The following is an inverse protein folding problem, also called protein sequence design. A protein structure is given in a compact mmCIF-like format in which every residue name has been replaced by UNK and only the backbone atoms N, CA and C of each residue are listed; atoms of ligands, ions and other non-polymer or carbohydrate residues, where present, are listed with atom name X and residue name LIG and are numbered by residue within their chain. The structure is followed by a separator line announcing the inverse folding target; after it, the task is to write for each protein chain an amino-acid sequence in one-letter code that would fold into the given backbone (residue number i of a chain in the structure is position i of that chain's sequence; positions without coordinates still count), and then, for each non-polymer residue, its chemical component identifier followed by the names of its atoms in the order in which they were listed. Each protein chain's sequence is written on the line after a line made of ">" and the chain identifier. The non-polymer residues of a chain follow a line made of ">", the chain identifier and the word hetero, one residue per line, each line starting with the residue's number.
data_IF_894523718515
#
_entry.id   IF_894523718515
#
_cell.length_a   1.000
_cell.length_b   1.000
_cell.length_c   1.000
_cell.angle_alpha   90.00
_cell.angle_beta   90.00
_cell.angle_gamma   90.00
#
_symmetry.space_group_name_H-M   'P 1'
#
loop_
_entity.id
_entity.type
_entity.pdbx_description
1 polymer ?
#
# COMPACT_ATOMS: atom_id res chain seq x y z
N UNK A 1 -0.72 9.49 -19.75
CA UNK A 1 0.36 9.37 -20.03
C UNK A 1 -0.01 8.38 -21.64
N UNK A 2 0.60 8.03 -22.66
CA UNK A 2 -0.08 8.00 -23.82
C UNK A 2 0.68 6.26 -23.67
N UNK A 3 -0.22 4.98 -23.71
CA UNK A 3 0.54 3.87 -23.51
C UNK A 3 1.97 3.48 -24.28
N UNK A 4 2.29 2.62 -23.77
CA UNK A 4 3.78 2.50 -24.55
C UNK A 4 3.51 1.46 -26.01
N UNK A 5 1.89 0.85 -26.08
CA UNK A 5 2.49 0.64 -27.33
C UNK A 5 1.57 1.86 -28.41
N UNK A 6 1.14 3.36 -27.90
CA UNK A 6 1.20 4.36 -28.67
C UNK A 6 2.13 4.93 -29.20
N UNK A 7 3.38 4.43 -28.13
CA UNK A 7 5.04 4.78 -28.38
C UNK A 7 5.35 4.01 -29.21
N UNK A 8 5.27 2.91 -29.07
CA UNK A 8 5.69 1.68 -30.49
C UNK A 8 5.01 1.86 -31.50
N UNK A 9 4.34 2.16 -31.90
CA UNK A 9 3.41 2.77 -32.91
C UNK A 9 3.68 3.87 -33.36
N UNK A 10 3.89 4.83 -32.90
CA UNK A 10 4.40 5.81 -32.88
C UNK A 10 5.91 5.94 -33.76
N UNK A 11 6.55 5.26 -32.89
CA UNK A 11 7.98 5.27 -33.54
C UNK A 11 8.21 3.88 -34.35
N UNK A 12 7.75 2.97 -34.89
CA UNK A 12 7.01 2.18 -36.03
C UNK A 12 7.14 2.90 -37.20
N UNK A 13 5.93 3.35 -36.97
CA UNK A 13 5.70 4.60 -38.52
C UNK A 13 6.94 5.30 -38.43
N UNK A 14 7.22 6.19 -37.78
CA UNK A 14 8.63 6.57 -37.89
C UNK A 14 9.80 6.07 -38.20
N UNK A 15 9.88 4.76 -37.99
CA UNK A 15 10.72 3.89 -38.85
C UNK A 15 11.15 3.47 -40.56
N UNK A 16 9.36 4.11 -40.77
CA UNK A 16 9.29 3.85 -42.12
C UNK A 16 9.87 4.94 -42.87
N UNK A 17 9.74 6.16 -42.36
CA UNK A 17 9.97 7.35 -42.91
C UNK A 17 11.73 7.41 -42.82
N UNK A 18 12.41 7.01 -41.60
CA UNK A 18 13.72 7.63 -41.29
C UNK A 18 14.35 6.28 -42.07
N UNK A 19 14.05 4.74 -42.44
CA UNK A 19 14.44 4.24 -43.08
C UNK A 19 14.62 4.37 -44.95
N UNK A 20 14.69 5.68 -45.39
CA UNK A 20 14.73 6.14 -46.44
C UNK A 20 15.78 6.98 -46.55
N UNK A 21 15.77 7.54 -45.19
CA UNK A 21 17.31 8.70 -44.85
C UNK A 21 18.76 7.96 -44.67
N UNK A 22 19.70 7.94 -45.56
CA UNK A 22 21.10 7.15 -45.70
C UNK A 22 21.36 7.66 -43.82
N UNK A 23 20.97 6.86 -42.87
CA UNK A 23 21.79 7.10 -41.66
C UNK A 23 23.42 6.79 -41.22
N UNK A 24 24.03 7.39 -40.65
CA UNK A 24 25.25 7.16 -40.14
C UNK A 24 25.66 6.29 -39.43
N UNK A 25 26.63 5.19 -39.46
CA UNK A 25 26.93 3.98 -38.76
C UNK A 25 26.78 4.87 -37.03
N UNK A 26 27.13 5.51 -36.96
CA UNK A 26 26.84 6.28 -35.23
C UNK A 26 25.14 6.31 -35.09
N UNK A 27 24.12 6.91 -36.01
CA UNK A 27 23.10 7.20 -35.41
C UNK A 27 22.50 5.36 -35.68
N UNK A 28 23.11 4.66 -35.89
CA UNK A 28 22.85 3.06 -35.99
C UNK A 28 22.84 2.44 -34.88
N UNK A 29 24.04 3.01 -34.32
CA UNK A 29 24.83 2.70 -33.02
C UNK A 29 23.99 2.76 -31.38
N UNK A 30 23.30 4.53 -32.00
CA UNK A 30 22.44 5.06 -30.76
C UNK A 30 21.36 4.53 -30.98
N UNK A 31 20.76 4.07 -32.12
CA UNK A 31 19.53 3.35 -31.84
C UNK A 31 19.41 2.03 -31.52
N UNK A 32 20.15 1.04 -31.75
CA UNK A 32 20.85 0.38 -31.13
C UNK A 32 20.98 0.32 -29.60
N UNK A 33 21.21 1.14 -28.98
CA UNK A 33 21.55 1.20 -27.92
C UNK A 33 20.20 1.60 -26.90
N UNK A 34 19.68 2.73 -27.58
CA UNK A 34 18.28 3.18 -27.15
C UNK A 34 17.41 1.80 -27.10
N UNK A 35 17.12 1.49 -28.03
CA UNK A 35 16.57 -0.30 -28.22
C UNK A 35 17.03 -1.07 -27.06
N UNK A 36 18.59 -1.46 -27.19
CA UNK A 36 18.47 -2.31 -26.10
C UNK A 36 18.35 -1.63 -24.44
N UNK A 37 18.50 -0.42 -24.12
CA UNK A 37 18.23 0.45 -23.22
C UNK A 37 16.32 0.12 -22.74
N UNK A 38 15.65 0.30 -23.95
CA UNK A 38 14.38 0.37 -23.50
C UNK A 38 14.17 -1.40 -23.01
N UNK A 39 15.03 -2.36 -24.16
CA UNK A 39 14.48 -3.64 -23.50
C UNK A 39 14.75 -3.79 -22.11
N UNK A 40 16.21 -3.51 -21.39
CA UNK A 40 16.50 -3.68 -20.28
C UNK A 40 15.09 -2.82 -19.35
N UNK A 41 15.06 -1.76 -19.42
CA UNK A 41 14.09 -0.53 -18.86
C UNK A 41 12.59 -1.59 -18.63
N UNK A 42 12.00 -2.54 -19.75
CA UNK A 42 10.90 -3.66 -19.91
C UNK A 42 11.20 -4.71 -19.60
N UNK A 43 12.46 -5.16 -19.00
CA UNK A 43 12.73 -6.52 -18.59
C UNK A 43 12.71 -5.99 -16.82
N UNK A 44 12.47 -5.02 -16.23
CA UNK A 44 12.98 -4.99 -15.28
C UNK A 44 11.18 -5.01 -14.32
N UNK A 45 9.91 -4.68 -15.09
CA UNK A 45 8.75 -5.01 -14.45
C UNK A 45 8.57 -6.71 -15.32
N UNK A 46 9.10 -7.44 -14.33
CA UNK A 46 8.87 -8.62 -13.80
C UNK A 46 7.21 -9.28 -13.81
N UNK A 47 6.39 -8.20 -14.45
CA UNK A 47 4.98 -8.94 -14.43
C UNK A 47 4.68 -8.49 -13.05
N UNK A 48 4.96 -8.14 -12.01
CA UNK A 48 4.86 -7.16 -10.69
C UNK A 48 3.14 -6.24 -11.11
N UNK A 49 2.23 -6.07 -10.78
CA UNK A 49 1.27 -4.86 -10.89
C UNK A 49 2.21 -3.37 -10.22
N UNK A 50 2.53 -3.63 -9.33
CA UNK A 50 3.02 -2.50 -8.24
C UNK A 50 4.54 -2.17 -8.37
N UNK A 51 4.73 -1.18 -8.77
CA UNK A 51 6.33 -0.87 -9.06
C UNK A 51 6.70 0.30 -8.08
N UNK A 52 7.86 -0.58 -7.55
CA UNK A 52 8.47 -0.95 -5.69
C UNK A 52 9.39 0.65 -5.99
N UNK A 53 9.78 1.25 -7.20
CA UNK A 53 10.61 2.49 -7.02
C UNK A 53 9.57 3.81 -6.83
N UNK A 54 7.96 4.28 -6.95
CA UNK A 54 7.08 4.98 -7.03
C UNK A 54 6.64 4.88 -5.74
N UNK A 55 6.61 3.54 -4.51
CA UNK A 55 5.34 3.74 -3.91
C UNK A 55 5.84 2.83 -3.08
N UNK A 56 5.29 2.52 -1.66
CA UNK A 56 5.93 2.28 -0.45
C UNK A 56 5.28 0.52 -0.56
N UNK A 57 4.17 0.58 -1.37
CA UNK A 57 3.53 -0.95 -1.90
C UNK A 57 4.51 -1.84 -1.52
N UNK A 58 4.22 -2.94 -1.08
CA UNK A 58 4.71 -4.37 -0.78
C UNK A 58 4.66 -5.16 -2.20
N UNK A 59 5.68 -5.16 -2.93
CA UNK A 59 5.26 -6.64 -3.79
C UNK A 59 5.87 -8.28 -2.60
N UNK A 60 5.16 -8.81 -2.16
CA UNK A 60 5.40 -9.60 -1.88
C UNK A 60 5.22 -11.27 -2.19
N UNK A 61 6.08 -11.86 -1.86
CA UNK A 61 6.89 -13.05 -2.22
C UNK A 61 7.21 -14.23 -1.31
N UNK A 62 7.42 -15.45 -1.58
CA UNK A 62 7.61 -16.69 -0.49
C UNK A 62 8.78 -16.13 0.52
N UNK A 63 9.76 -15.61 0.27
CA UNK A 63 10.77 -14.71 1.07
C UNK A 63 10.27 -14.01 1.93
N UNK A 64 9.86 -13.39 1.63
CA UNK A 64 9.30 -12.06 2.11
C UNK A 64 8.12 -12.03 2.49
N UNK A 65 7.05 -13.03 2.44
CA UNK A 65 5.36 -13.15 3.38
C UNK A 65 5.65 -12.62 4.43
N UNK A 66 6.10 -13.59 5.68
CA UNK A 66 6.26 -13.79 6.81
C UNK A 66 7.21 -12.80 7.52
N UNK A 67 8.09 -12.39 6.84
CA UNK A 67 9.03 -10.74 7.99
C UNK A 67 8.00 -9.65 7.50
N UNK A 68 7.71 -9.38 6.14
CA UNK A 68 6.27 -8.49 6.06
C UNK A 68 5.20 -8.32 6.73
N UNK A 69 4.47 -9.67 6.55
CA UNK A 69 2.79 -9.44 7.10
C UNK A 69 3.00 -10.41 8.21
N UNK A 70 3.64 -11.62 8.62
CA UNK A 70 3.02 -12.54 9.71
C UNK A 70 3.64 -12.16 11.02
N UNK A 71 4.84 -11.87 10.86
CA UNK A 71 5.58 -11.49 11.92
C UNK A 71 5.41 -9.71 12.64
N UNK A 72 4.64 -9.02 11.78
CA UNK A 72 4.50 -7.81 12.25
C UNK A 72 3.19 -7.70 12.91
N UNK A 73 2.39 -8.35 12.55
CA UNK A 73 1.21 -8.68 13.81
C UNK A 73 0.93 -8.40 14.87
N UNK A 74 1.81 -8.68 15.61
CA UNK A 74 2.70 -8.91 17.06
C UNK A 74 2.86 -7.49 17.09
N UNK A 75 3.12 -6.43 16.28
CA UNK A 75 3.79 -4.81 16.28
C UNK A 75 2.44 -3.88 16.38
N UNK A 76 1.28 -4.53 16.24
CA UNK A 76 0.03 -3.62 15.76
C UNK A 76 -0.19 -2.84 14.89
N UNK A 77 0.41 -4.07 13.90
CA UNK A 77 0.91 -3.48 12.25
C UNK A 77 -0.64 -4.25 11.47
N UNK A 78 -1.01 -3.39 10.93
CA UNK A 78 -2.25 -3.95 10.01
C UNK A 78 -1.95 -4.41 8.72
N UNK A 79 -1.90 -5.20 7.81
CA UNK A 79 -1.70 -5.64 6.50
C UNK A 79 -2.98 -5.74 5.57
N UNK A 80 -3.26 -4.65 4.81
CA UNK A 80 -4.14 -5.38 3.82
C UNK A 80 -3.40 -5.53 2.34
N UNK A 81 -3.93 -6.41 1.88
CA UNK A 81 -2.84 -7.33 0.84
C UNK A 81 -3.65 -7.45 -0.97
N UNK A 82 -3.28 -7.07 -1.83
CA UNK A 82 -4.46 -7.31 -3.34
C UNK A 82 -3.51 -8.67 -3.51
N UNK A 83 -4.36 -9.66 -3.22
CA UNK A 83 -3.85 -10.99 -4.29
C UNK A 83 -4.36 -10.91 -5.54
N UNK A 84 -3.84 -10.66 -6.77
CA UNK A 84 -4.04 -10.77 -7.69
C UNK A 84 -3.28 -11.46 -8.92
N UNK A 85 -3.76 -11.53 -10.31
CA UNK A 85 -3.13 -11.96 -11.19
C UNK A 85 -2.95 -11.06 -12.68
N UNK A 86 -2.32 -11.02 -13.45
CA UNK A 86 -2.30 -9.96 -14.38
C UNK A 86 -2.90 -10.14 -15.29
N UNK A 87 -3.51 -11.18 -15.61
CA UNK A 87 -4.34 -11.59 -16.50
C UNK A 87 -5.83 -11.69 -16.34
N UNK A 88 -6.11 -11.29 -15.18
CA UNK A 88 -7.83 -11.54 -14.90
C UNK A 88 -8.61 -10.04 -15.24
N UNK A 89 -7.63 -9.13 -16.12
CA UNK A 89 -8.33 -7.49 -15.96
C UNK A 89 -9.27 -6.93 -15.68
N UNK A 90 -9.37 -7.57 -14.11
CA UNK A 90 -9.67 -6.60 -13.21
C UNK A 90 -8.54 -5.84 -12.08
N UNK A 91 -7.68 -7.11 -12.05
CA UNK A 91 -6.21 -6.43 -10.85
C UNK A 91 -5.70 -5.39 -10.97
N UNK A 92 -6.13 -5.05 -12.75
CA UNK A 92 -5.04 -3.75 -13.37
C UNK A 92 -6.16 -2.61 -13.02
N UNK A 93 -7.18 -2.68 -13.12
CA UNK A 93 -7.79 -1.70 -12.98
C UNK A 93 -7.73 -0.78 -11.68
N UNK A 94 -8.06 -1.69 -10.67
CA UNK A 94 -7.66 -1.61 -9.30
C UNK A 94 -6.80 -1.26 -8.83
N UNK A 95 -5.43 -1.09 -9.47
CA UNK A 95 -4.03 -0.83 -9.02
C UNK A 95 -4.48 0.73 -8.59
N UNK A 96 -4.88 1.66 -8.62
CA UNK A 96 -4.69 3.35 -8.93
C UNK A 96 -5.36 3.46 -7.68
N UNK A 97 -6.36 2.39 -6.81
CA UNK A 97 -7.23 2.92 -5.75
C UNK A 97 -6.16 2.43 -4.61
N UNK A 98 -4.86 1.43 -4.47
CA UNK A 98 -3.98 0.99 -3.99
C UNK A 98 -2.95 2.26 -3.96
N UNK A 99 -2.60 2.53 -5.13
CA UNK A 99 -1.19 3.65 -5.03
C UNK A 99 -1.95 5.09 -4.60
N UNK A 100 -3.23 5.16 -4.11
CA UNK A 100 -4.18 6.21 -3.64
C UNK A 100 -3.66 6.30 -2.42
N UNK A 101 -4.48 4.92 -1.51
CA UNK A 101 -4.21 4.89 -0.09
C UNK A 101 -2.98 4.55 0.34
N UNK A 102 -1.74 4.15 -0.72
CA UNK A 102 -0.29 4.62 0.10
C UNK A 102 -0.32 5.65 0.54
N UNK A 103 -0.79 6.49 -0.75
CA UNK A 103 -0.06 7.97 -0.68
C UNK A 103 -1.21 8.94 0.34
N UNK A 104 -2.01 8.55 0.74
CA UNK A 104 -2.62 9.20 1.49
C UNK A 104 -2.55 9.03 3.08
N UNK A 105 -2.34 6.96 3.22
CA UNK A 105 -2.18 6.25 4.84
C UNK A 105 -0.82 5.65 4.54
N UNK A 106 0.21 5.84 4.02
CA UNK A 106 1.88 5.71 4.40
C UNK A 106 2.07 5.67 5.24
N UNK A 107 2.59 4.48 6.31
CA UNK A 107 2.94 4.18 7.11
C UNK A 107 1.94 3.74 8.31
N UNK A 108 0.86 3.99 7.82
CA UNK A 108 -0.54 4.14 9.27
C UNK A 108 -0.93 2.07 8.51
N UNK A 109 -0.83 1.60 7.50
CA UNK A 109 -0.87 0.59 7.16
C UNK A 109 0.28 -0.31 6.08
N UNK A 110 0.04 -1.50 6.42
CA UNK A 110 1.00 -1.84 5.25
C UNK A 110 -0.05 -2.42 4.69
N UNK A 111 0.84 -2.02 3.02
CA UNK A 111 0.19 -1.79 1.77
C UNK A 111 0.92 -3.08 0.68
N UNK A 112 0.35 -3.86 0.02
CA UNK A 112 0.99 -5.13 -0.81
C UNK A 112 0.30 -5.50 -1.86
N UNK A 113 0.98 -6.12 -2.73
CA UNK A 113 0.67 -6.90 -3.63
C UNK A 113 1.03 -8.49 -3.83
N UNK A 114 0.51 -9.42 -4.00
CA UNK A 114 1.01 -10.79 -4.23
C UNK A 114 0.40 -11.18 -6.16
N UNK A 115 1.60 -11.40 -6.51
CA UNK A 115 1.25 -11.70 -7.74
C UNK A 115 0.88 -13.29 -7.67
N UNK A 116 -0.25 -13.99 -7.64
CA UNK A 116 -0.67 -15.16 -8.07
C UNK A 116 -0.70 -16.03 -9.01
N UNK A 117 -0.12 -15.62 -10.57
CA UNK A 117 -0.13 -16.16 -12.02
C UNK A 117 1.44 -16.71 -11.08
N UNK A 118 2.52 -15.88 -10.39
CA UNK A 118 3.94 -16.20 -10.34
C UNK A 118 3.92 -17.18 -8.86
N UNK A 119 3.49 -16.88 -7.97
CA UNK A 119 3.47 -17.43 -6.41
C UNK A 119 1.71 -18.16 -6.04
N UNK A 120 1.76 -19.03 -7.01
CA UNK A 120 0.59 -19.51 -6.61
C UNK A 120 0.45 -20.88 -5.65
N UNK A 121 1.13 -21.33 -5.29
CA UNK A 121 1.35 -21.85 -3.84
C UNK A 121 1.22 -20.99 -2.16
N UNK A 122 1.49 -20.20 -2.45
CA UNK A 122 1.78 -19.21 -1.78
C UNK A 122 0.36 -18.34 -1.75
N UNK A 123 -0.33 -18.52 -2.50
CA UNK A 123 -1.77 -17.65 -2.40
C UNK A 123 -2.86 -18.60 -2.21
N UNK A 124 -2.61 -19.86 -2.55
CA UNK A 124 -2.97 -20.91 -2.33
C UNK A 124 -2.98 -21.46 -0.26
N UNK A 125 -1.54 -21.40 0.18
CA UNK A 125 -1.53 -21.55 1.27
C UNK A 125 -2.38 -20.09 2.20
N UNK A 126 -2.75 -19.02 1.41
CA UNK A 126 -3.39 -18.00 1.97
C UNK A 126 -4.88 -18.25 1.98
N UNK A 127 -5.31 -19.33 1.27
CA UNK A 127 -6.84 -19.75 0.98
C UNK A 127 -7.35 -18.52 0.00
N UNK A 128 -6.57 -18.53 -1.49
CA UNK A 128 -7.13 -17.90 -2.41
C UNK A 128 -6.69 -18.86 -3.55
N UNK A 129 -8.24 -18.84 -3.95
CA UNK A 129 -8.72 -19.73 -5.10
C UNK A 129 -9.22 -18.33 -6.43
N UNK A 130 -9.52 -17.45 -5.50
CA UNK A 130 -10.00 -16.73 -7.08
C UNK A 130 -9.37 -14.77 -6.83
N UNK A 131 -9.25 -14.63 -8.30
CA UNK A 131 -8.64 -13.20 -8.39
C UNK A 131 -9.66 -12.05 -9.06
N UNK A 132 -9.40 -10.88 -8.48
CA UNK A 132 -8.75 -10.23 -6.98
C UNK A 132 -9.12 -10.44 -5.73
N UNK A 133 -8.57 -10.81 -5.26
CA UNK A 133 -9.18 -10.81 -3.61
C UNK A 133 -7.93 -10.41 -2.36
N UNK A 134 -8.84 -9.42 -2.06
CA UNK A 134 -8.27 -8.86 -0.77
C UNK A 134 -8.51 -9.21 0.73
N UNK A 135 -7.87 -9.50 1.11
CA UNK A 135 -7.37 -10.10 2.58
C UNK A 135 -6.65 -8.93 3.46
N UNK A 136 -6.80 -8.77 4.77
CA UNK A 136 -6.80 -8.03 5.56
C UNK A 136 -6.17 -8.84 6.70
N UNK A 137 -5.02 -8.96 7.25
CA UNK A 137 -3.94 -9.04 8.15
C UNK A 137 -4.24 -8.19 10.01
N UNK A 138 -5.09 -8.12 10.70
CA UNK A 138 -4.88 -7.79 11.70
C UNK A 138 -3.93 -8.02 12.23
N UNK A 139 -4.08 -7.02 13.52
CA UNK A 139 -3.18 -7.59 15.30
C UNK A 139 -3.56 -8.84 15.76
N UNK A 140 -2.52 -9.40 16.04
CA UNK A 140 -2.94 -10.76 16.90
C UNK A 140 -3.96 -10.10 18.49
N UNK A 141 -4.95 -11.26 18.42
CA UNK A 141 -4.68 -12.45 18.44
C UNK A 141 -5.88 -13.04 17.11
N UNK A 142 -6.57 -11.46 16.66
CA UNK A 142 -7.63 -11.94 14.83
C UNK A 142 -7.31 -12.41 14.03
N UNK A 143 -7.67 -13.30 13.45
CA UNK A 143 -7.42 -14.00 12.12
C UNK A 143 -7.11 -13.06 11.39
N UNK A 144 -6.51 -13.34 9.83
CA UNK A 144 -6.75 -12.70 8.77
C UNK A 144 -7.79 -13.43 8.32
N UNK A 145 -8.98 -12.33 7.68
CA UNK A 145 -10.27 -12.07 6.74
C UNK A 145 -10.10 -11.20 5.39
N UNK A 146 -11.17 -12.22 4.63
CA UNK A 146 -11.21 -11.68 3.70
C UNK A 146 -11.72 -10.27 3.46
N UNK A 147 -11.86 -9.28 2.91
CA UNK A 147 -12.48 -7.97 2.50
C UNK A 147 -13.21 -8.22 1.40
N UNK A 148 -14.68 -8.20 1.49
CA UNK A 148 -15.49 -8.13 0.54
C UNK A 148 -16.52 -6.64 0.34
N UNK A 149 -15.91 -5.74 1.10
CA UNK A 149 -16.64 -3.99 1.32
C UNK A 149 -15.92 -3.78 -0.57
N UNK A 150 -16.64 -2.43 -0.65
CA UNK A 150 -16.45 -1.94 -2.11
C UNK A 150 -14.73 -1.09 -2.51
N UNK A 151 -14.29 -1.60 -3.24
CA UNK A 151 -13.03 -1.32 -3.29
C UNK A 151 -12.38 0.59 -3.80
N UNK A 152 -12.70 1.40 -2.79
CA UNK A 152 -12.69 2.77 -2.83
C UNK A 152 -12.26 2.94 -1.57
N UNK A 153 -10.88 3.51 -1.07
CA UNK A 153 -10.17 4.38 -1.01
C UNK A 153 -11.10 4.64 0.70
N UNK A 154 -12.46 5.03 0.96
CA UNK A 154 -12.97 5.68 1.74
C UNK A 154 -13.60 4.41 2.60
N UNK A 155 -13.98 3.18 1.76
CA UNK A 155 -14.69 2.19 2.70
C UNK A 155 -13.58 1.12 3.26
N UNK A 156 -12.29 1.13 2.54
CA UNK A 156 -11.35 0.13 2.83
C UNK A 156 -10.85 1.18 4.49
N UNK A 157 -10.83 2.61 4.26
CA UNK A 157 -10.34 3.08 5.13
C UNK A 157 -11.01 2.83 6.61
N UNK A 158 -12.44 2.95 6.33
CA UNK A 158 -13.15 3.10 7.66
C UNK A 158 -13.35 1.72 7.75
N UNK A 159 -12.99 0.15 6.69
CA UNK A 159 -12.74 -1.09 7.33
C UNK A 159 -11.56 -1.13 8.43
N UNK A 160 -10.64 -0.77 7.55
CA UNK A 160 -9.06 -0.92 8.51
C UNK A 160 -8.80 -0.52 9.80
N UNK A 161 -9.70 0.70 9.98
CA UNK A 161 -9.70 1.78 10.93
C UNK A 161 -10.65 0.83 12.07
N UNK A 162 -10.76 -0.15 11.97
CA UNK A 162 -11.92 -0.80 12.96
C UNK A 162 -10.98 -1.66 13.51
N UNK A 163 -9.44 -2.23 13.01
CA UNK A 163 -8.63 -2.86 13.78
C UNK A 163 -7.37 -1.64 14.11
N UNK A 164 -7.71 -0.90 14.39
CA UNK A 164 -6.77 -0.06 14.66
C UNK A 164 -6.89 0.50 16.41
N UNK A 165 -5.93 -0.06 17.01
CA UNK A 165 -5.65 0.41 18.46
C UNK A 165 -6.22 1.17 18.91
N UNK A 166 -6.70 1.90 20.12
CA UNK A 166 -6.59 3.40 20.44
C UNK A 166 -6.27 2.96 22.29
N UNK A 167 -5.23 4.17 21.98
CA UNK A 167 -4.68 4.62 23.37
C UNK A 167 -5.02 5.85 23.62
N UNK A 168 -5.54 6.64 23.37
CA UNK A 168 -6.33 7.58 23.88
C UNK A 168 -7.43 7.67 25.01
N UNK A 169 -7.25 8.03 25.84
CA UNK A 169 -8.20 8.45 27.03
C UNK A 169 -9.03 9.38 26.94
N UNK A 170 -10.37 9.26 27.35
CA UNK A 170 -11.24 10.33 27.39
C UNK A 170 -11.36 11.01 28.65
N UNK A 171 -11.18 12.61 28.71
CA UNK A 171 -11.28 13.43 29.46
C UNK A 171 -12.65 13.91 29.42
N UNK A 172 -12.94 14.06 31.63
CA UNK A 172 -14.18 14.78 31.86
C UNK A 172 -13.78 15.53 33.21
N UNK A 173 -14.82 16.26 33.58
CA UNK A 173 -14.43 16.43 34.66
C UNK A 173 -13.74 15.63 35.83
N UNK A 174 -13.99 14.54 36.18
CA UNK A 174 -13.83 13.60 36.99
C UNK A 174 -12.19 13.33 37.08
N UNK A 175 -12.14 12.94 36.12
CA UNK A 175 -10.48 12.80 35.57
C UNK A 175 -9.25 13.96 34.75
N UNK A 176 -9.89 15.27 34.69
CA UNK A 176 -9.04 16.14 34.41
C UNK A 176 -7.76 16.66 35.46
N UNK A 177 -8.17 16.85 36.31
CA UNK A 177 -6.91 17.39 37.51
C UNK A 177 -5.89 16.58 37.53
N UNK A 178 -6.34 14.69 37.51
CA UNK A 178 -5.11 14.00 37.53
C UNK A 178 -4.24 13.60 36.57
N UNK A 179 -5.30 13.78 35.35
CA UNK A 179 -4.47 13.73 34.03
C UNK A 179 -3.19 14.85 34.05
N UNK A 180 -3.99 15.92 34.27
CA UNK A 180 -2.68 17.41 34.13
C UNK A 180 -1.30 17.19 35.16
N UNK A 181 -1.89 16.48 36.19
CA UNK A 181 -0.53 16.40 37.18
C UNK A 181 0.23 15.15 37.34
N UNK A 182 -0.38 14.11 36.85
CA UNK A 182 0.04 12.54 36.63
C UNK A 182 1.20 12.90 35.58
N UNK A 183 2.23 12.61 36.08
CA UNK A 183 3.68 12.53 34.92
C UNK A 183 4.20 13.38 34.12
N UNK A 184 4.44 14.61 35.23
CA UNK A 184 4.17 16.57 34.76
C UNK A 184 5.48 16.43 33.57
N UNK A 185 6.13 15.50 33.44
CA UNK A 185 7.30 15.61 32.65
C UNK A 185 7.06 14.83 30.92
N UNK A 186 5.69 14.01 31.35
CA UNK A 186 5.18 13.67 29.60
C UNK A 186 4.30 14.67 29.11
N UNK A 187 4.79 14.93 27.72
CA UNK A 187 4.12 15.48 27.46
C UNK A 187 2.60 15.25 27.07
N UNK A 188 1.78 15.88 26.63
CA UNK A 188 0.56 15.63 26.86
C UNK A 188 -0.33 16.18 25.69
N UNK A 189 -0.80 15.65 24.52
CA UNK A 189 -1.93 16.20 23.45
C UNK A 189 -3.56 15.90 23.28
N UNK A 190 -3.88 16.78 23.76
CA UNK A 190 -5.20 17.27 23.55
C UNK A 190 -5.75 17.42 22.58
N UNK A 191 -6.83 16.57 21.99
CA UNK A 191 -8.06 16.48 20.75
C UNK A 191 -9.20 16.93 21.43
N UNK A 192 -9.32 18.31 21.01
CA UNK A 192 -11.47 18.92 21.11
C UNK A 192 -11.69 18.65 20.09
N UNK A 193 -12.72 17.64 20.41
CA UNK A 193 -13.55 17.00 19.19
C UNK A 193 -14.84 17.01 19.39
N UNK A 194 -16.22 17.15 18.96
CA UNK A 194 -17.47 16.69 18.81
C UNK A 194 -17.76 15.68 18.08
N UNK A 195 -17.12 15.12 17.53
CA UNK A 195 -17.40 13.46 16.84
C UNK A 195 -16.70 12.76 18.13
N UNK A 196 -18.02 11.51 18.22
CA UNK A 196 -18.13 10.00 19.22
C UNK A 196 -17.23 9.47 18.66
N UNK A 197 -16.31 8.99 17.85
CA UNK A 197 -14.96 8.61 17.67
C UNK A 197 -13.64 8.74 17.12
N UNK A 198 -12.78 8.31 18.11
CA UNK A 198 -11.43 8.80 17.61
C UNK A 198 -10.95 8.71 16.29
N UNK A 199 -10.16 10.17 15.89
CA UNK A 199 -10.15 10.00 14.82
C UNK A 199 -8.86 8.94 14.25
N UNK A 200 -9.12 8.64 13.18
CA UNK A 200 -7.64 7.37 13.00
C UNK A 200 -6.43 7.79 12.85
N UNK A 201 -5.89 9.30 12.43
CA UNK A 201 -4.83 9.62 12.76
C UNK A 201 -4.46 9.84 14.08
N UNK A 202 -5.24 10.09 14.77
CA UNK A 202 -5.14 10.27 16.46
C UNK A 202 -4.67 9.00 17.07
N UNK A 203 -5.70 7.62 16.57
CA UNK A 203 -5.13 6.24 16.91
C UNK A 203 -3.89 6.35 16.93
N UNK A 204 -3.46 6.43 15.40
CA UNK A 204 -2.45 5.69 15.39
C UNK A 204 -0.69 6.25 16.12
N UNK A 205 -1.30 7.90 15.98
CA UNK A 205 -0.14 8.71 17.23
C UNK A 205 -0.27 7.98 18.48
N UNK A 206 -1.33 7.88 19.45
CA UNK A 206 -1.65 7.13 19.88
C UNK A 206 -0.87 6.22 20.53
N UNK A 207 -0.99 5.26 19.38
CA UNK A 207 0.14 3.62 19.77
C UNK A 207 1.89 3.43 19.68
N UNK A 208 2.36 4.87 18.57
CA UNK A 208 3.17 5.13 17.83
C UNK A 208 4.08 5.75 19.14
N UNK A 209 3.18 6.89 19.88
CA UNK A 209 3.95 7.63 21.23
C UNK A 209 3.60 6.84 22.42
N UNK A 210 3.05 5.91 22.96
CA UNK A 210 2.24 5.62 24.16
C UNK A 210 3.06 5.97 25.37
N UNK A 211 4.73 5.63 25.13
CA UNK A 211 5.06 5.75 26.13
C UNK A 211 5.93 7.36 26.03
N UNK A 212 5.94 8.31 25.72
CA UNK A 212 6.38 9.50 25.02
C UNK A 212 5.73 10.60 25.58
N UNK A 213 3.91 10.54 25.08
CA UNK A 213 3.36 11.47 24.94
C UNK A 213 1.85 10.53 25.44
N UNK A 214 1.07 11.27 25.79
CA UNK A 214 -0.41 10.93 26.47
C UNK A 214 -1.16 11.61 25.45
N UNK A 215 -2.45 10.80 25.09
CA UNK A 215 -3.30 11.62 24.28
C UNK A 215 -4.75 11.27 24.33
N UNK A 216 -5.67 12.63 24.41
CA UNK A 216 -6.73 12.62 24.92
C UNK A 216 -7.50 13.39 24.35
N UNK A 217 -9.49 12.92 24.72
CA UNK A 217 -10.10 13.09 24.07
C UNK A 217 -10.88 14.16 24.69
N UNK A 218 -11.81 14.94 24.18
CA UNK A 218 -12.66 16.48 24.93
C UNK A 218 -13.67 16.25 24.09
N UNK A 219 -15.06 16.20 24.67
CA UNK A 219 -15.96 16.12 23.83
C UNK A 219 -16.64 17.40 23.95
#
# INVERSE_FOLDING_TARGET
>A
MPSVQKIIHFLFEKKIFLFQKKMSIKEYFYFFLIILLINVVSLKNNGELYDSGRSTLINLNPMNFDTQITNNRNKEVIAFIHFYSPDDGKSPQLKDVFIELDKEYSGMFKLAGLNCKKYKDLCSKQGVTDYPTYKIYPPLPAPPMKYEGKIETKYIISYLGKFVGNKCQELNNNNFDEFIHNKPSIPKVLLFTNKKNVPLLFKRLSLQFDVSIKYILMY
#
